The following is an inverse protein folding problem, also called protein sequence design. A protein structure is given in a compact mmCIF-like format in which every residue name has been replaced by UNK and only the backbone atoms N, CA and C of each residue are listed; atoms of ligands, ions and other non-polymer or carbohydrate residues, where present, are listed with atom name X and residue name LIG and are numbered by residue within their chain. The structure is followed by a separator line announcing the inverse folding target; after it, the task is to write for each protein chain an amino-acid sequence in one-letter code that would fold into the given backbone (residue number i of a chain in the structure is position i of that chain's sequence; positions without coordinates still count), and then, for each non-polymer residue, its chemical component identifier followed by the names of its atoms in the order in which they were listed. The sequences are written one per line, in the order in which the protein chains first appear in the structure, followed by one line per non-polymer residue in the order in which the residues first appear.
data_IF_269555234408
#
_entry.id   IF_269555234408
#
_cell.length_a   1.000
_cell.length_b   1.000
_cell.length_c   1.000
_cell.angle_alpha   90.00
_cell.angle_beta   90.00
_cell.angle_gamma   90.00
#
_symmetry.space_group_name_H-M   'P 1'
#
loop_
_entity.id
_entity.type
_entity.pdbx_description
1 polymer ?
#
# COMPACT_ATOMS: atom_id res chain seq x y z
N UNK A 1 16.64 29.88 -23.84
CA UNK A 1 16.07 29.55 -22.77
C UNK A 1 15.55 28.65 -22.36
N UNK A 2 14.23 29.19 -22.64
CA UNK A 2 13.25 28.54 -21.90
C UNK A 2 12.97 26.86 -23.31
N UNK A 3 13.52 26.65 -24.55
CA UNK A 3 13.37 25.31 -24.96
C UNK A 3 14.28 24.61 -24.13
N UNK A 4 15.59 24.89 -23.73
CA UNK A 4 16.80 24.60 -23.44
C UNK A 4 16.09 24.12 -21.91
N UNK A 5 15.10 25.12 -20.76
CA UNK A 5 14.71 24.35 -20.26
C UNK A 5 13.72 23.70 -19.82
N UNK A 6 12.72 23.47 -21.19
CA UNK A 6 12.07 22.52 -21.33
C UNK A 6 12.70 21.66 -22.18
N UNK A 7 13.68 21.05 -22.51
CA UNK A 7 14.26 19.40 -23.27
C UNK A 7 14.77 19.40 -21.66
N UNK A 8 15.47 20.15 -20.71
CA UNK A 8 15.84 19.84 -19.50
C UNK A 8 14.60 19.10 -18.51
N UNK A 9 13.50 19.70 -18.73
CA UNK A 9 12.35 18.91 -18.00
C UNK A 9 12.20 17.80 -18.28
N UNK A 10 12.16 17.82 -20.22
CA UNK A 10 11.81 16.53 -20.47
C UNK A 10 12.43 15.22 -20.48
N UNK A 11 13.73 15.50 -20.24
CA UNK A 11 15.35 14.72 -19.90
C UNK A 11 14.53 13.95 -18.58
N UNK A 12 14.62 14.86 -17.66
CA UNK A 12 14.21 14.37 -16.17
C UNK A 12 12.89 13.99 -16.46
N UNK A 13 12.04 14.27 -17.23
CA UNK A 13 10.71 13.11 -16.71
C UNK A 13 10.86 11.92 -17.40
N UNK A 14 11.32 11.58 -18.38
CA UNK A 14 12.44 10.46 -18.93
C UNK A 14 12.78 9.62 -17.99
N UNK A 15 14.29 10.48 -17.25
CA UNK A 15 14.90 9.88 -16.19
C UNK A 15 14.39 9.09 -14.81
N UNK A 16 13.43 10.11 -14.32
CA UNK A 16 12.96 9.80 -13.60
C UNK A 16 11.45 9.38 -13.09
N UNK A 17 10.63 9.55 -13.76
CA UNK A 17 9.11 9.01 -14.19
C UNK A 17 8.60 7.98 -14.80
N UNK A 18 9.96 7.12 -15.37
CA UNK A 18 9.77 5.66 -16.04
C UNK A 18 8.98 4.87 -14.95
N UNK A 19 8.87 4.70 -13.58
CA UNK A 19 7.87 4.26 -12.78
C UNK A 19 6.14 4.58 -12.65
N UNK A 20 6.15 5.64 -12.94
CA UNK A 20 4.68 6.09 -12.89
C UNK A 20 3.45 5.42 -13.94
N UNK A 21 2.76 4.33 -13.52
CA UNK A 21 1.98 4.10 -14.76
C UNK A 21 1.32 4.72 -15.27
N UNK A 22 0.76 6.51 -14.69
CA UNK A 22 0.31 7.36 -15.42
C UNK A 22 1.27 7.92 -16.31
N UNK A 23 2.21 7.93 -16.22
CA UNK A 23 3.06 8.59 -17.28
C UNK A 23 3.29 8.20 -18.81
N UNK A 24 3.42 9.16 -19.39
CA UNK A 24 3.93 8.37 -21.03
C UNK A 24 5.89 7.87 -20.81
N UNK A 25 6.54 8.46 -19.73
CA UNK A 25 7.25 7.38 -19.62
C UNK A 25 8.04 6.70 -19.18
N UNK A 26 6.51 6.00 -18.74
CA UNK A 26 6.68 4.30 -18.26
C UNK A 26 7.39 3.78 -18.56
N UNK A 27 8.20 2.69 -18.04
CA UNK A 27 9.06 1.68 -18.82
C UNK A 27 8.68 0.60 -17.92
N UNK A 28 8.03 -0.16 -18.78
CA UNK A 28 7.60 -1.28 -17.86
C UNK A 28 8.76 -2.09 -17.54
N UNK A 29 9.92 -2.42 -18.64
CA UNK A 29 11.42 -3.05 -18.46
C UNK A 29 11.89 -2.85 -16.82
N UNK A 30 12.36 -1.30 -16.49
CA UNK A 30 12.45 -0.62 -15.86
C UNK A 30 11.68 -0.54 -14.69
N UNK A 31 10.24 0.26 -14.79
CA UNK A 31 9.85 0.13 -13.58
C UNK A 31 9.26 -1.03 -12.39
N UNK A 32 9.52 -1.94 -13.10
CA UNK A 32 9.16 -3.65 -12.21
C UNK A 32 10.66 -4.08 -11.34
N UNK A 33 11.50 -2.88 -11.79
CA UNK A 33 13.09 -3.53 -11.57
C UNK A 33 12.81 -3.27 -9.48
N UNK A 34 13.16 -4.20 -8.88
CA UNK A 34 13.41 -4.50 -7.36
C UNK A 34 14.58 -3.70 -6.40
N UNK A 35 14.27 -2.91 -6.09
CA UNK A 35 15.39 -1.77 -4.88
C UNK A 35 15.35 -2.38 -3.75
N UNK A 36 14.33 -1.41 -3.37
CA UNK A 36 14.03 -1.81 -1.85
C UNK A 36 13.32 -2.84 -1.66
N UNK A 37 12.56 -3.42 -2.24
CA UNK A 37 12.15 -5.02 -1.79
C UNK A 37 13.31 -5.69 -1.68
N UNK A 38 14.35 -5.92 -2.84
CA UNK A 38 15.39 -6.91 -2.53
C UNK A 38 16.18 -6.09 -1.30
N UNK A 39 15.99 -5.32 -0.56
CA UNK A 39 17.15 -5.12 -0.11
C UNK A 39 16.08 -5.46 1.01
N UNK A 40 14.70 -5.26 1.39
CA UNK A 40 14.31 -6.23 2.41
C UNK A 40 14.39 -7.20 2.64
N UNK A 41 14.08 -8.36 1.49
CA UNK A 41 14.75 -9.75 1.15
C UNK A 41 15.81 -10.28 1.79
N UNK A 42 17.28 -9.44 1.28
CA UNK A 42 18.01 -9.72 2.13
C UNK A 42 18.00 -9.53 3.92
N UNK A 43 17.57 -8.44 4.03
CA UNK A 43 17.47 -8.39 5.22
C UNK A 43 17.02 -9.26 6.25
N UNK A 44 15.49 -9.60 5.79
CA UNK A 44 14.51 -10.47 6.38
C UNK A 44 15.43 -12.15 6.30
N UNK A 45 16.00 -12.06 5.18
CA UNK A 45 16.33 -13.76 5.13
C UNK A 45 17.32 -13.87 6.53
N UNK A 46 18.28 -12.75 6.48
CA UNK A 46 19.18 -12.69 7.46
C UNK A 46 19.00 -12.95 9.13
N UNK A 47 17.58 -11.96 9.07
CA UNK A 47 17.23 -12.09 10.28
C UNK A 47 16.76 -13.27 10.47
N UNK A 48 15.85 -14.21 9.55
CA UNK A 48 15.02 -15.33 9.78
C UNK A 48 16.48 -16.61 10.08
N UNK A 49 17.21 -16.60 9.20
CA UNK A 49 17.91 -17.30 9.71
C UNK A 49 19.25 -17.11 10.79
N UNK A 50 19.30 -16.06 11.71
CA UNK A 50 19.98 -15.47 12.94
C UNK A 50 18.67 -15.73 14.30
N UNK A 51 17.42 -15.94 13.52
CA UNK A 51 16.16 -16.19 14.73
C UNK A 51 16.83 -17.04 15.69
N UNK A 52 16.39 -16.80 17.02
CA UNK A 52 16.57 -17.35 18.19
C UNK A 52 15.77 -17.88 18.92
N UNK A 53 15.00 -19.14 19.28
CA UNK A 53 14.04 -19.72 20.35
C UNK A 53 13.80 -18.80 21.27
N UNK A 54 14.47 -17.38 21.78
CA UNK A 54 13.94 -17.02 22.73
C UNK A 54 13.76 -15.72 22.26
N UNK A 55 13.16 -15.30 21.04
CA UNK A 55 12.73 -14.50 20.04
C UNK A 55 11.30 -13.31 21.32
N UNK A 56 11.59 -12.01 21.53
CA UNK A 56 10.51 -11.56 22.23
C UNK A 56 9.13 -12.01 21.52
N UNK A 57 8.36 -11.88 22.44
CA UNK A 57 7.08 -11.54 21.92
C UNK A 57 6.12 -10.63 22.64
N UNK A 58 4.77 -10.61 22.01
CA UNK A 58 3.81 -9.75 22.43
C UNK A 58 3.43 -9.67 23.82
N UNK A 59 3.30 -8.25 24.50
CA UNK A 59 2.84 -8.25 25.44
C UNK A 59 1.45 -8.77 25.49
N UNK A 60 1.04 -8.67 27.39
CA UNK A 60 -0.28 -9.13 27.33
C UNK A 60 -1.88 -7.91 26.69
N UNK A 61 -1.41 -6.93 26.63
CA UNK A 61 -2.08 -5.92 25.96
C UNK A 61 -1.33 -5.09 24.77
N UNK A 62 -1.13 -6.10 23.64
CA UNK A 62 -0.56 -5.28 22.05
C UNK A 62 -1.67 -4.11 21.83
N UNK A 63 -0.98 -3.20 21.09
CA UNK A 63 -2.01 -2.74 19.98
C UNK A 63 -2.81 -3.16 19.03
N UNK A 64 -1.57 -3.94 18.60
CA UNK A 64 -2.06 -4.55 17.48
C UNK A 64 -2.32 -6.28 17.17
N UNK A 65 -3.31 -6.84 16.78
CA UNK A 65 -3.30 -8.47 16.83
C UNK A 65 -3.10 -8.37 15.49
N UNK A 66 -2.78 -9.40 14.93
CA UNK A 66 -2.09 -9.35 13.40
C UNK A 66 -2.30 -10.76 12.99
N UNK A 67 -3.03 -11.09 12.09
CA UNK A 67 -2.79 -12.66 11.22
C UNK A 67 -2.35 -13.32 9.79
N UNK A 68 -1.41 -13.45 9.56
CA UNK A 68 -0.95 -13.66 8.67
C UNK A 68 -1.74 -14.62 7.98
N UNK A 69 -2.23 -15.08 6.86
CA UNK A 69 -3.30 -15.70 5.81
C UNK A 69 -2.45 -16.72 5.06
N UNK A 70 -2.20 -17.86 5.34
CA UNK A 70 -1.24 -18.35 4.80
C UNK A 70 -1.68 -19.81 3.84
N UNK A 71 -1.18 -20.00 3.09
CA UNK A 71 -2.21 -21.46 1.66
C UNK A 71 -0.66 -21.11 1.24
N UNK A 72 -0.54 -23.06 1.05
CA UNK A 72 0.68 -23.61 -0.04
C UNK A 72 0.36 -23.58 -1.08
N UNK A 73 2.12 -22.64 -1.44
CA UNK A 73 1.83 -22.06 -3.10
C UNK A 73 3.04 -23.07 -3.58
N UNK A 74 3.00 -23.56 -4.99
CA UNK A 74 3.36 -24.27 -6.24
C UNK A 74 5.21 -24.21 -6.16
N UNK A 75 5.60 -22.94 -5.63
CA UNK A 75 7.16 -22.72 -6.10
C UNK A 75 7.88 -22.35 -4.69
N UNK A 76 7.49 -20.87 -4.56
CA UNK A 76 8.39 -20.66 -2.98
C UNK A 76 7.52 -20.25 -2.03
N UNK A 77 7.59 -20.79 -0.57
CA UNK A 77 6.48 -20.30 0.07
C UNK A 77 6.90 -18.44 0.95
N UNK A 78 5.99 -17.88 0.74
CA UNK A 78 6.43 -16.49 0.84
C UNK A 78 6.23 -16.22 2.28
N UNK A 79 5.70 -17.15 3.48
CA UNK A 79 4.91 -16.85 4.39
C UNK A 79 6.21 -16.16 5.69
N UNK A 80 7.17 -17.24 5.66
CA UNK A 80 8.07 -17.62 5.84
C UNK A 80 8.89 -15.98 6.13
N UNK A 81 9.00 -15.02 4.77
CA UNK A 81 10.35 -13.88 4.28
C UNK A 81 8.65 -12.92 5.07
N UNK A 82 7.70 -12.99 4.94
CA UNK A 82 6.73 -12.39 5.17
C UNK A 82 6.78 -11.68 6.48
N UNK A 83 6.52 -12.96 7.45
CA UNK A 83 6.79 -12.30 8.58
C UNK A 83 8.37 -12.26 9.46
N UNK A 84 9.42 -12.44 8.53
CA UNK A 84 10.53 -12.03 8.70
C UNK A 84 10.55 -10.47 8.68
N UNK A 85 10.13 -9.96 7.40
CA UNK A 85 10.34 -8.97 7.33
C UNK A 85 9.36 -7.99 7.92
N UNK A 86 8.00 -8.90 8.42
CA UNK A 86 7.22 -7.81 9.62
C UNK A 86 8.23 -7.55 10.90
N UNK A 87 9.03 -8.72 11.38
CA UNK A 87 9.75 -8.76 12.67
C UNK A 87 11.33 -7.81 12.44
N UNK A 88 11.81 -8.14 10.98
CA UNK A 88 13.21 -7.08 11.11
C UNK A 88 13.05 -5.80 11.66
N UNK A 89 13.96 -5.23 12.35
CA UNK A 89 13.81 -4.06 12.69
C UNK A 89 13.05 -3.55 14.17
N UNK A 90 12.38 -4.47 14.49
CA UNK A 90 11.37 -3.95 15.77
C UNK A 90 12.16 -4.22 16.87
N UNK A 91 12.32 -3.02 17.82
CA UNK A 91 12.69 -3.31 19.30
C UNK A 91 12.19 -4.05 19.97
N UNK A 92 12.42 -3.96 21.17
CA UNK A 92 11.43 -4.91 22.02
C UNK A 92 10.39 -4.41 22.81
N UNK A 93 10.26 -3.00 22.52
CA UNK A 93 8.87 -2.40 22.93
C UNK A 93 7.71 -2.73 21.73
N UNK A 94 8.27 -2.14 20.74
CA UNK A 94 7.26 -2.49 19.20
C UNK A 94 7.18 -4.12 19.43
N UNK A 95 7.82 -4.98 18.80
CA UNK A 95 7.20 -6.10 19.34
C UNK A 95 6.46 -7.04 20.25
N UNK A 96 6.87 -6.14 21.60
CA UNK A 96 5.39 -5.93 23.03
C UNK A 96 4.28 -5.88 22.65
N UNK A 97 4.24 -5.05 21.40
CA UNK A 97 3.31 -4.26 21.46
C UNK A 97 2.13 -4.60 19.88
N UNK A 98 3.06 -5.67 18.97
CA UNK A 98 1.75 -6.45 18.37
C UNK A 98 1.91 -7.86 18.20
N UNK A 99 0.91 -8.85 18.45
CA UNK A 99 0.55 -9.94 18.67
C UNK A 99 0.24 -10.58 16.85
N UNK A 100 1.45 -11.56 16.79
CA UNK A 100 1.52 -12.16 15.46
C UNK A 100 1.09 -13.52 15.42
N UNK A 101 -0.35 -13.72 14.50
CA UNK A 101 -0.32 -15.19 14.20
C UNK A 101 -0.10 -15.44 12.89
N UNK A 102 -0.62 -16.92 13.09
CA UNK A 102 -0.31 -17.62 11.49
C UNK A 102 -1.50 -18.27 11.38
N UNK A 103 -2.10 -17.96 10.71
CA UNK A 103 -3.16 -19.10 10.17
C UNK A 103 -2.89 -19.88 8.82
N UNK A 104 -2.76 -21.19 9.01
CA UNK A 104 -2.24 -22.15 8.20
C UNK A 104 -3.80 -22.82 7.68
N UNK A 105 -3.91 -21.80 6.44
CA UNK A 105 -5.38 -22.12 5.89
C UNK A 105 -5.75 -23.42 4.71
N UNK A 106 -5.21 -24.43 5.84
CA UNK A 106 -5.44 -25.75 4.98
C UNK A 106 -6.41 -26.53 6.06
N UNK A 107 -7.24 -27.31 5.21
CA UNK A 107 -8.18 -28.51 6.38
C UNK A 107 -7.04 -29.33 6.60
N UNK A 108 -6.34 -29.76 5.97
CA UNK A 108 -4.98 -30.67 6.88
C UNK A 108 -3.97 -29.70 6.87
N UNK A 109 -3.14 -29.14 7.88
CA UNK A 109 -2.11 -28.26 7.85
C UNK A 109 -1.08 -28.98 7.52
N UNK A 110 -0.47 -30.08 7.74
CA UNK A 110 0.68 -31.10 6.65
C UNK A 110 0.77 -30.81 5.62
N UNK A 111 -0.16 -29.95 4.91
CA UNK A 111 -0.29 -30.35 3.68
C UNK A 111 0.76 -28.81 3.45
N UNK A 112 0.72 -28.14 4.17
CA UNK A 112 1.71 -26.92 4.31
C UNK A 112 3.47 -26.37 4.54
N UNK A 113 4.05 -26.41 3.76
CA UNK A 113 5.77 -26.36 3.81
C UNK A 113 6.43 -26.14 5.42
N UNK A 114 5.65 -24.83 5.47
CA UNK A 114 5.80 -24.34 6.76
C UNK A 114 5.06 -24.41 8.36
N UNK A 115 4.21 -25.61 8.11
CA UNK A 115 3.96 -25.79 9.35
C UNK A 115 4.00 -26.56 10.38
N UNK A 116 5.32 -26.85 9.73
CA UNK A 116 6.41 -28.26 11.24
C UNK A 116 8.20 -27.18 10.93
N UNK A 117 7.93 -25.55 10.87
CA UNK A 117 9.09 -24.69 10.93
C UNK A 117 9.48 -24.33 12.38
N UNK A 118 10.49 -24.53 12.85
CA UNK A 118 10.79 -24.93 14.07
C UNK A 118 10.96 -23.07 14.37
N UNK A 119 11.69 -22.18 13.26
CA UNK A 119 12.25 -20.57 13.58
C UNK A 119 10.96 -20.01 13.36
N UNK A 120 9.80 -20.60 12.39
CA UNK A 120 8.71 -19.87 12.48
C UNK A 120 7.89 -20.09 13.37
N UNK A 121 7.66 -20.95 14.77
CA UNK A 121 6.76 -20.97 15.80
C UNK A 121 7.49 -19.94 16.60
N UNK A 122 9.17 -20.04 16.66
CA UNK A 122 9.99 -19.25 17.59
C UNK A 122 9.66 -17.95 17.36
N UNK A 123 9.31 -17.04 16.37
CA UNK A 123 9.42 -15.88 15.73
C UNK A 123 8.05 -15.24 15.97
N UNK A 124 6.60 -15.99 15.90
CA UNK A 124 4.90 -15.77 16.20
C UNK A 124 4.72 -15.97 17.68
N UNK A 125 3.75 -15.03 17.78
CA UNK A 125 3.45 -15.70 19.04
C UNK A 125 1.87 -16.74 18.77
N UNK A 126 1.43 -17.13 18.05
CA UNK A 126 0.84 -18.12 17.67
C UNK A 126 0.78 -18.67 15.94
N UNK A 127 1.18 -19.88 15.50
CA UNK A 127 0.68 -20.89 14.50
C UNK A 127 -0.44 -21.58 14.89
N UNK A 128 -1.56 -21.63 13.99
CA UNK A 128 -2.96 -22.23 14.04
C UNK A 128 -3.43 -22.48 12.88
N UNK A 129 -4.20 -23.39 12.97
CA UNK A 129 -5.18 -23.97 12.38
C UNK A 129 -6.54 -24.11 12.00
N UNK A 130 -7.66 -24.53 11.69
CA UNK A 130 -9.04 -24.31 11.78
C UNK A 130 -9.54 -25.56 13.33
N UNK A 131 -10.21 -25.01 13.80
CA UNK A 131 -10.51 -25.89 14.95
C UNK A 131 -12.00 -25.23 14.51
N UNK A 132 -12.54 -26.66 13.78
CA UNK A 132 -14.16 -26.91 13.57
C UNK A 132 -14.80 -27.67 13.54
N UNK A 133 -16.23 -27.90 13.67
CA UNK A 133 -17.50 -28.84 14.03
C UNK A 133 -17.03 -29.61 12.66
N UNK A 134 -17.44 -30.88 12.80
CA UNK A 134 -17.41 -32.14 11.23
C UNK A 134 -17.47 -31.39 9.67
N UNK A 135 -18.83 -30.94 10.11
CA UNK A 135 -19.83 -30.53 9.13
C UNK A 135 -19.08 -29.45 8.43
N UNK A 136 -18.96 -28.06 9.47
CA UNK A 136 -17.98 -26.91 8.77
C UNK A 136 -16.59 -27.44 7.77
N UNK A 137 -16.06 -28.59 9.07
CA UNK A 137 -14.46 -29.27 8.16
C UNK A 137 -14.75 -29.52 6.63
N UNK A 138 -15.88 -30.72 6.73
CA UNK A 138 -16.15 -31.11 5.18
C UNK A 138 -16.37 -30.07 4.21
N UNK A 139 -17.31 -29.23 4.80
CA UNK A 139 -17.43 -27.63 3.49
C UNK A 139 -16.32 -27.58 3.34
N UNK A 140 -15.78 -27.11 4.02
CA UNK A 140 -14.16 -26.41 3.78
C UNK A 140 -13.48 -27.38 3.24
N UNK A 141 -13.03 -28.42 3.51
CA UNK A 141 -12.53 -29.37 2.90
C UNK A 141 -12.77 -29.36 0.91
N UNK A 142 -14.13 -29.19 0.86
CA UNK A 142 -14.77 -29.24 -0.21
C UNK A 142 -14.28 -27.98 -1.29
N UNK A 143 -14.20 -26.97 -0.62
CA UNK A 143 -14.00 -25.17 -0.94
C UNK A 143 -12.34 -25.90 -1.61
N UNK A 144 -11.56 -26.22 -0.68
CA UNK A 144 -10.45 -26.32 -0.92
C UNK A 144 -10.00 -27.48 -1.97
N UNK A 145 -10.77 -27.92 -1.90
CA UNK A 145 -10.55 -29.54 -3.26
C UNK A 145 -11.44 -28.69 -4.61
N UNK A 146 -12.38 -28.18 -4.73
CA UNK A 146 -12.76 -27.80 -5.78
C UNK A 146 -12.26 -26.42 -6.24
N UNK A 147 -10.94 -25.97 -5.59
CA UNK A 147 -11.08 -24.27 -5.80
C UNK A 147 -11.78 -23.24 -5.57
N UNK A 148 -12.15 -23.39 -5.06
CA UNK A 148 -13.78 -22.47 -4.67
C UNK A 148 -12.96 -21.35 -3.59
N UNK A 149 -11.91 -20.48 -4.03
CA UNK A 149 -11.09 -19.01 -3.42
C UNK A 149 -12.50 -18.32 -3.00
N UNK A 150 -13.63 -18.49 -3.55
CA UNK A 150 -14.81 -16.81 -3.38
C UNK A 150 -15.08 -17.51 -1.95
N UNK A 151 -15.68 -18.52 -1.85
CA UNK A 151 -16.22 -19.05 -0.34
C UNK A 151 -15.11 -19.08 0.94
N UNK A 152 -13.91 -19.83 0.10
CA UNK A 152 -13.22 -20.30 1.49
C UNK A 152 -12.13 -18.68 1.65
N UNK A 153 -12.14 -17.90 0.74
CA UNK A 153 -11.40 -16.96 1.07
C UNK A 153 -12.29 -15.94 2.07
N UNK A 154 -13.38 -16.11 1.75
CA UNK A 154 -14.33 -15.18 3.26
C UNK A 154 -14.13 -15.70 4.34
N UNK A 155 -13.93 -17.10 4.07
CA UNK A 155 -14.20 -18.13 5.38
C UNK A 155 -12.92 -17.55 6.36
N UNK A 156 -11.84 -18.00 5.62
CA UNK A 156 -10.37 -17.56 6.02
C UNK A 156 -10.52 -16.06 6.56
N UNK A 157 -11.29 -14.88 6.16
CA UNK A 157 -10.87 -13.63 6.77
C UNK A 157 -11.62 -13.52 8.19
N UNK A 158 -12.73 -14.08 8.05
CA UNK A 158 -14.14 -14.08 8.93
C UNK A 158 -13.07 -14.69 10.35
N UNK A 159 -12.59 -15.85 10.05
CA UNK A 159 -11.74 -16.68 11.22
C UNK A 159 -10.75 -16.29 11.49
N UNK A 160 -9.77 -15.38 10.98
CA UNK A 160 -8.63 -14.34 11.48
C UNK A 160 -9.55 -13.31 11.91
N UNK A 161 -10.24 -12.58 11.64
CA UNK A 161 -11.12 -11.56 12.51
C UNK A 161 -11.18 -12.00 13.65
N UNK A 162 -12.50 -12.84 13.81
CA UNK A 162 -12.56 -13.94 15.18
C UNK A 162 -11.24 -14.50 15.82
N UNK A 163 -10.51 -14.96 14.83
CA UNK A 163 -9.48 -15.28 16.18
C UNK A 163 -8.93 -14.10 16.98
N UNK A 164 -8.70 -12.91 16.22
CA UNK A 164 -7.91 -11.97 16.93
C UNK A 164 -8.75 -11.17 18.50
N UNK A 165 -9.79 -11.03 17.35
CA UNK A 165 -11.43 -10.97 18.93
C UNK A 165 -11.78 -11.80 20.10
N UNK A 166 -11.17 -13.02 19.97
CA UNK A 166 -11.34 -13.99 20.56
C UNK A 166 -9.84 -13.82 22.03
N UNK A 167 -8.75 -13.71 20.94
CA UNK A 167 -7.16 -14.39 21.65
C UNK A 167 -7.00 -12.66 21.96
N UNK A 168 -7.20 -11.91 21.90
CA UNK A 168 -6.82 -10.62 22.51
C UNK A 168 -7.58 -9.14 22.75
N UNK A 169 -7.42 -8.37 23.66
CA UNK A 169 -8.23 -7.28 23.43
C UNK A 169 -7.33 -6.15 22.69
N UNK A 170 -6.52 -5.93 21.37
CA UNK A 170 -5.77 -5.04 20.78
C UNK A 170 -7.16 -4.34 19.89
N UNK A 171 -6.57 -3.13 20.79
CA UNK A 171 -8.14 -1.97 19.64
C UNK A 171 -7.75 -2.18 17.74
N UNK A 172 -6.69 -2.82 17.60
CA UNK A 172 -6.75 -2.93 16.13
C UNK A 172 -6.42 -4.40 15.99
N UNK A 173 -6.96 -4.87 14.75
CA UNK A 173 -6.79 -6.00 14.16
C UNK A 173 -6.56 -6.35 12.42
N UNK A 174 -4.94 -6.48 12.32
CA UNK A 174 -4.71 -6.52 10.93
C UNK A 174 -4.61 -7.91 10.66
N UNK A 175 -5.03 -7.90 8.88
CA UNK A 175 -5.25 -9.10 8.30
C UNK A 175 -3.62 -8.99 7.48
N UNK A 176 -3.07 -10.02 7.26
CA UNK A 176 -2.10 -9.73 6.31
C UNK A 176 -1.96 -11.12 4.64
N UNK A 177 -2.01 -10.98 4.02
CA UNK A 177 -1.72 -12.42 2.83
C UNK A 177 -0.05 -12.40 3.38
N UNK A 178 0.17 -14.12 3.10
CA UNK A 178 1.28 -14.00 3.15
C UNK A 178 2.66 -14.12 2.34
N UNK A 179 2.61 -13.46 1.27
CA UNK A 179 3.09 -12.96 -0.35
C UNK A 179 3.30 -10.96 -0.16
N UNK A 180 3.77 -10.67 1.02
CA UNK A 180 3.76 -9.48 1.04
C UNK A 180 5.18 -9.22 1.88
N UNK A 181 5.77 -8.08 1.90
CA UNK A 181 6.92 -7.58 2.27
C UNK A 181 7.08 -6.39 3.03
N UNK A 182 7.24 -6.28 4.25
CA UNK A 182 7.19 -4.92 4.93
C UNK A 182 8.38 -3.69 4.79
N UNK A 183 8.16 -2.50 4.83
CA UNK A 183 9.32 -1.87 5.12
C UNK A 183 9.39 -1.31 6.75
N UNK A 184 10.89 -0.66 6.55
CA UNK A 184 11.91 -0.98 8.02
C UNK A 184 10.57 0.02 8.92
N UNK A 185 10.61 0.23 10.16
CA UNK A 185 9.73 1.11 10.97
C UNK A 185 8.21 0.87 10.35
N UNK A 186 7.76 -0.18 9.96
CA UNK A 186 6.08 -0.27 9.12
C UNK A 186 5.50 -0.08 10.96
N UNK A 187 5.84 -0.78 12.00
CA UNK A 187 4.95 -1.13 13.10
C UNK A 187 4.45 0.41 14.02
N UNK A 188 5.63 1.30 14.07
CA UNK A 188 5.76 2.39 14.58
C UNK A 188 4.81 3.97 13.69
N UNK A 189 5.08 3.66 12.22
CA UNK A 189 4.68 4.56 11.57
C UNK A 189 3.09 4.36 11.65
N UNK A 190 2.46 3.02 11.09
CA UNK A 190 1.37 2.52 11.28
C UNK A 190 0.61 2.95 12.51
N UNK A 191 1.16 2.59 13.97
CA UNK A 191 0.06 2.77 15.04
C UNK A 191 0.26 4.45 15.40
N UNK A 192 1.39 5.20 14.86
CA UNK A 192 1.18 6.38 14.97
C UNK A 192 0.67 7.31 13.71
N UNK A 193 0.27 6.75 13.04
CA UNK A 193 -1.04 7.19 12.12
C UNK A 193 -2.42 6.89 12.42
N UNK A 194 -2.50 5.27 12.96
CA UNK A 194 -3.74 5.16 14.05
C UNK A 194 -4.14 6.21 15.12
N UNK A 195 -3.29 6.74 16.04
CA UNK A 195 -3.41 7.17 16.96
C UNK A 195 -3.46 8.79 16.45
N UNK A 196 -3.34 8.96 15.04
CA UNK A 196 -3.45 10.65 14.69
C UNK A 196 -5.05 10.22 13.75
N UNK A 197 -5.04 8.98 13.30
CA UNK A 197 -6.55 9.38 12.99
C UNK A 197 -7.90 8.69 13.92
N UNK A 198 -7.58 8.20 14.79
CA UNK A 198 -8.25 8.12 16.31
C UNK A 198 -8.99 9.40 16.87
N UNK A 199 -7.56 10.23 16.63
CA UNK A 199 -7.70 11.84 17.90
C UNK A 199 -8.33 12.55 16.54
N UNK A 200 -8.48 12.72 15.34
CA UNK A 200 -9.51 13.38 14.39
C UNK A 200 -10.87 12.87 14.16
N UNK A 201 -10.94 11.38 14.54
CA UNK A 201 -12.46 10.42 14.20
C UNK A 201 -13.01 10.71 15.59
N UNK A 202 -12.63 11.10 16.94
CA UNK A 202 -13.04 11.22 18.14
C UNK A 202 -14.35 11.55 17.86
N UNK A 203 -14.85 12.40 17.52
CA UNK A 203 -16.45 12.32 17.46
C UNK A 203 -17.15 11.58 16.96
N UNK A 204 -16.43 10.55 15.96
CA UNK A 204 -17.04 9.52 15.41
C UNK A 204 -16.52 8.34 15.14
N UNK A 205 -16.08 7.48 15.86
CA UNK A 205 -14.82 6.11 15.80
C UNK A 205 -15.43 5.19 15.20
N UNK A 206 -16.79 5.41 14.75
CA UNK A 206 -17.07 4.11 14.00
C UNK A 206 -17.14 4.38 12.26
N UNK A 207 -16.80 5.64 12.01
CA UNK A 207 -16.86 5.88 10.30
C UNK A 207 -15.85 5.63 9.85
N UNK A 208 -15.32 4.77 9.56
CA UNK A 208 -14.11 3.84 9.26
C UNK A 208 -14.06 2.37 9.44
N UNK A 209 -13.71 1.99 7.80
CA UNK A 209 -13.59 0.40 7.59
C UNK A 209 -12.37 -0.37 7.71
N UNK A 210 -11.40 0.28 7.42
CA UNK A 210 -9.45 -0.36 7.41
C UNK A 210 -9.13 0.82 7.05
N UNK A 211 -7.43 0.57 7.49
CA UNK A 211 -6.73 1.41 6.99
C UNK A 211 -5.69 0.23 6.29
N UNK A 212 -5.74 0.73 5.08
CA UNK A 212 -4.67 -0.32 3.77
C UNK A 212 -3.45 0.45 4.15
N UNK A 213 -2.50 -0.58 4.07
CA UNK A 213 -1.19 -0.36 4.05
C UNK A 213 -0.17 -0.51 3.11
N UNK A 214 -1.12 -0.94 1.86
CA UNK A 214 -0.32 -1.25 0.24
C UNK A 214 -1.37 -0.32 -0.53
N UNK A 215 -0.83 -0.05 -1.61
CA UNK A 215 -1.20 0.87 -2.64
C UNK A 215 -0.68 0.66 -3.95
N UNK A 216 -1.58 0.60 -4.48
CA UNK A 216 -1.30 0.59 -6.32
C UNK A 216 -1.18 1.86 -6.77
N UNK A 217 0.00 2.68 -7.61
CA UNK A 217 -0.62 4.06 -7.96
C UNK A 217 -1.42 3.83 -9.09
N UNK A 218 -1.76 2.94 -9.70
CA UNK A 218 -2.32 2.55 -10.65
C UNK A 218 -3.21 3.52 -10.88
N UNK A 219 -4.61 3.64 -9.15
CA UNK A 219 -5.56 3.86 -8.85
C UNK A 219 -5.83 4.81 -8.75
N UNK A 220 -4.54 6.40 -9.26
CA UNK A 220 -4.30 7.64 -8.44
C UNK A 220 -3.96 8.46 -10.20
N UNK A 221 -4.45 8.28 -11.47
CA UNK A 221 -3.77 8.72 -12.31
C UNK A 221 -4.67 9.84 -12.82
N UNK A 222 -3.94 10.79 -13.94
CA UNK A 222 -4.90 11.67 -14.17
C UNK A 222 -6.67 10.59 -14.83
N UNK A 223 -7.30 11.96 -15.14
CA UNK A 223 -8.62 11.34 -15.69
C UNK A 223 -8.46 10.62 -17.37
N UNK A 224 -7.73 11.26 -18.08
CA UNK A 224 -7.10 10.26 -19.40
C UNK A 224 -5.61 10.79 -19.51
N UNK A 225 -5.30 9.95 -20.50
CA UNK A 225 -4.35 10.31 -20.91
C UNK A 225 -3.47 10.30 -21.99
N UNK A 226 -4.58 10.77 -22.81
CA UNK A 226 -4.44 11.79 -24.37
C UNK A 226 -4.19 13.00 -24.06
N UNK A 227 -3.76 13.74 -25.05
CA UNK A 227 -3.21 14.81 -24.91
C UNK A 227 -4.76 15.67 -25.68
N UNK A 228 -5.01 16.62 -24.34
CA UNK A 228 -6.09 17.63 -25.03
C UNK A 228 -7.36 16.43 -23.77
N UNK A 229 -7.23 15.41 -22.93
CA UNK A 229 -8.08 14.43 -22.72
C UNK A 229 -8.34 15.45 -21.15
N UNK A 230 -7.46 15.99 -20.51
CA UNK A 230 -7.25 16.35 -19.09
C UNK A 230 -7.57 18.00 -19.10
N UNK A 231 -8.25 18.74 -19.88
CA UNK A 231 -8.24 19.98 -20.73
C UNK A 231 -7.06 20.93 -20.89
N UNK A 232 -5.91 20.27 -21.09
CA UNK A 232 -4.66 20.62 -21.26
C UNK A 232 -4.45 21.93 -21.68
N UNK A 233 -5.24 22.16 -23.32
CA UNK A 233 -5.74 23.26 -24.07
C UNK A 233 -6.44 24.32 -23.28
N UNK A 234 -7.54 24.24 -22.72
CA UNK A 234 -8.56 24.95 -21.90
C UNK A 234 -6.92 25.75 -20.85
N UNK A 235 -6.60 25.09 -20.23
CA UNK A 235 -5.79 25.31 -19.17
C UNK A 235 -4.82 26.47 -20.27
N UNK A 236 -3.75 26.31 -21.14
CA UNK A 236 -3.02 26.84 -21.41
C UNK A 236 -3.46 27.99 -22.29
N UNK A 237 -4.84 28.10 -22.50
CA UNK A 237 -5.76 29.79 -22.84
C UNK A 237 -5.95 30.38 -21.37
N UNK A 238 -6.19 29.93 -20.62
CA UNK A 238 -6.84 30.12 -19.29
C UNK A 238 -5.57 30.82 -18.69
N UNK A 239 -4.23 30.18 -18.90
CA UNK A 239 -2.75 30.72 -18.34
C UNK A 239 -2.20 31.83 -19.20
N UNK A 240 -2.51 31.78 -20.65
CA UNK A 240 -1.93 32.98 -21.51
C UNK A 240 -2.69 34.12 -21.52
N UNK A 241 -4.05 34.11 -21.40
CA UNK A 241 -4.66 35.27 -21.65
C UNK A 241 -3.74 36.11 -20.18
N UNK A 242 -3.85 35.96 -18.65
CA UNK A 242 -3.07 36.84 -17.52
C UNK A 242 -1.94 36.99 -18.07
N UNK A 243 -1.24 36.13 -18.52
CA UNK A 243 0.03 36.36 -18.51
C UNK A 243 0.36 37.51 -19.69
N UNK A 244 -0.31 37.51 -21.09
CA UNK A 244 -0.12 38.41 -21.89
C UNK A 244 -0.50 39.78 -21.07
N UNK A 245 -1.51 40.05 -20.85
CA UNK A 245 -1.99 41.23 -20.12
C UNK A 245 -0.91 41.91 -18.94
N UNK A 246 -0.57 40.65 -18.40
CA UNK A 246 0.30 41.37 -17.25
C UNK A 246 1.62 41.69 -18.21
N UNK A 247 2.22 40.99 -19.58
CA UNK A 247 3.29 41.95 -20.51
C UNK A 247 2.94 42.86 -20.64
N UNK A 248 2.13 43.25 -21.41
CA UNK A 248 1.22 44.36 -22.15
C UNK A 248 1.15 45.56 -20.81
N UNK A 249 1.01 45.34 -19.64
CA UNK A 249 0.90 46.22 -18.64
C UNK A 249 2.34 46.65 -18.28
N UNK A 250 3.10 45.15 -17.97
CA UNK A 250 4.79 45.40 -17.52
C UNK A 250 5.24 46.44 -19.31
N UNK A 251 5.17 46.12 -20.16
CA UNK A 251 5.71 47.18 -21.04
C UNK A 251 5.08 48.71 -21.68
N UNK A 252 3.99 48.65 -20.68
CA UNK A 252 3.53 50.22 -21.00
C UNK A 252 3.95 50.37 -19.62
N UNK A 253 4.60 50.31 -18.55
CA UNK A 253 5.08 50.64 -17.54
C UNK A 253 6.54 51.09 -17.73
N UNK A 254 7.25 50.23 -18.23
CA UNK A 254 9.03 49.92 -18.73
C UNK A 254 9.10 49.30 -20.29
N UNK A 255 9.21 50.72 -20.84
CA UNK A 255 9.63 50.12 -22.50
C UNK A 255 11.01 49.55 -22.48
N UNK A 256 11.58 49.34 -21.83
CA UNK A 256 13.03 48.30 -22.52
C UNK A 256 12.88 46.92 -22.08
N UNK A 257 11.30 46.35 -21.65
CA UNK A 257 11.29 45.16 -21.86
C UNK A 257 10.75 44.75 -23.37
N UNK A 258 10.01 45.55 -24.39
CA UNK A 258 10.19 45.77 -25.48
C UNK A 258 11.59 44.98 -25.92
N UNK A 259 12.45 45.33 -25.78
CA UNK A 259 14.02 44.51 -25.98
C UNK A 259 14.14 43.33 -25.90
N UNK A 260 13.64 42.91 -24.42
CA UNK A 260 13.70 40.87 -24.46
C UNK A 260 12.79 40.47 -24.91
N UNK A 261 11.14 41.30 -24.89
CA UNK A 261 9.77 40.19 -24.77
C UNK A 261 9.31 41.17 -25.84
N UNK A 262 9.50 41.08 -27.02
CA UNK A 262 8.88 41.75 -28.54
C UNK A 262 7.15 40.17 -28.54
N UNK A 263 6.46 40.71 -29.68
CA UNK A 263 5.52 40.17 -29.75
C UNK A 263 5.73 38.83 -30.41
N UNK A 264 6.42 38.71 -30.92
CA UNK A 264 6.79 37.39 -31.31
C UNK A 264 7.39 36.51 -30.12
N UNK A 265 8.33 36.74 -29.65
CA UNK A 265 8.98 36.10 -28.16
C UNK A 265 7.45 35.66 -27.56
N UNK A 266 6.56 36.58 -27.65
CA UNK A 266 5.44 36.58 -25.97
C UNK A 266 4.33 35.65 -27.02
N UNK A 267 4.48 35.74 -28.13
CA UNK A 267 3.71 34.34 -29.35
C UNK A 267 4.28 33.09 -29.28
N UNK A 268 5.67 33.46 -29.24
CA UNK A 268 6.34 31.67 -29.15
C UNK A 268 5.82 31.41 -28.02
N UNK A 269 6.33 32.04 -26.52
CA UNK A 269 6.36 31.82 -25.40
C UNK A 269 4.55 31.61 -24.96
N UNK A 270 3.49 32.00 -25.54
CA UNK A 270 1.84 31.65 -25.15
C UNK A 270 1.51 30.56 -25.93
N UNK A 271 1.98 30.40 -27.65
CA UNK A 271 1.70 29.49 -27.95
C UNK A 271 2.16 27.81 -28.22
N UNK A 272 3.77 28.14 -27.63
CA UNK A 272 4.72 26.75 -28.01
C UNK A 272 4.71 26.54 -26.60
N UNK A 273 5.57 27.27 -25.95
CA UNK A 273 6.44 26.95 -24.74
C UNK A 273 5.34 26.61 -23.80
N UNK A 274 4.25 27.76 -23.48
CA UNK A 274 3.90 27.28 -22.16
C UNK A 274 2.50 26.00 -22.17
N UNK A 275 1.99 25.60 -23.52
CA UNK A 275 1.68 24.43 -23.80
C UNK A 275 2.25 23.54 -23.78
N UNK A 276 3.42 23.50 -24.30
CA UNK A 276 4.65 22.32 -23.97
C UNK A 276 4.96 22.15 -22.51
N UNK A 277 4.92 22.88 -21.78
CA UNK A 277 5.16 22.86 -20.29
C UNK A 277 4.03 21.97 -19.73
N UNK A 278 2.80 22.59 -19.85
CA UNK A 278 1.52 22.30 -19.68
C UNK A 278 1.41 20.02 -19.76
N UNK A 279 1.54 20.18 -21.34
CA UNK A 279 1.79 18.87 -21.77
C UNK A 279 2.37 17.65 -20.99
N UNK A 280 3.42 18.43 -21.01
CA UNK A 280 4.58 17.73 -20.35
C UNK A 280 4.54 17.52 -18.55
N UNK A 281 3.58 18.49 -18.15
CA UNK A 281 3.62 18.21 -16.46
C UNK A 281 2.23 17.01 -16.98
N UNK A 282 1.19 17.07 -17.35
CA UNK A 282 0.38 16.12 -17.23
C UNK A 282 1.01 14.59 -17.81
N UNK A 283 1.75 14.69 -18.87
CA UNK A 283 2.30 13.38 -19.64
C UNK A 283 3.37 12.86 -18.40
N UNK A 284 3.62 13.64 -17.64
CA UNK A 284 4.61 13.07 -16.40
C UNK A 284 4.29 12.22 -15.58
N UNK A 285 2.61 12.10 -15.62
CA UNK A 285 2.34 11.79 -14.34
C UNK A 285 1.49 11.99 -12.96
N UNK A 286 0.20 12.04 -12.64
CA UNK A 286 -0.27 12.38 -11.32
C UNK A 286 0.90 11.69 -10.19
N UNK A 287 1.05 10.37 -9.62
CA UNK A 287 1.92 10.50 -8.73
C UNK A 287 3.32 10.88 -8.86
N UNK A 288 3.77 10.84 -9.95
CA UNK A 288 5.06 11.32 -10.21
C UNK A 288 5.01 13.32 -9.81
N UNK A 289 4.21 14.28 -10.18
CA UNK A 289 4.03 15.48 -10.09
C UNK A 289 3.50 16.17 -8.76
N UNK A 290 2.40 14.93 -8.39
CA UNK A 290 1.54 15.36 -6.96
C UNK A 290 1.43 13.98 -6.20
N UNK A 291 2.68 13.80 -5.39
CA UNK A 291 2.86 12.75 -5.20
C UNK A 291 1.49 12.27 -3.62
N UNK A 292 1.06 12.05 -3.05
CA UNK A 292 0.34 11.74 -1.90
C UNK A 292 1.16 12.73 -0.96
N UNK A 293 0.36 13.26 0.27
CA UNK A 293 1.32 13.59 1.46
C UNK A 293 1.17 12.14 2.29
N UNK A 294 2.10 12.30 2.79
CA UNK A 294 2.51 11.56 3.76
C UNK A 294 1.52 11.04 5.06
N UNK A 295 1.14 10.44 5.63
CA UNK A 295 -0.16 10.19 6.72
C UNK A 295 -0.73 9.28 6.23
N UNK A 296 -2.25 9.54 6.71
CA UNK A 296 -3.31 8.79 6.59
C UNK A 296 -4.55 9.80 5.28
N UNK A 297 -4.98 8.78 4.63
CA UNK A 297 -6.05 9.72 3.04
C UNK A 297 -6.76 8.62 3.23
N UNK A 298 -8.37 9.82 2.72
CA UNK A 298 -9.68 8.43 2.57
C UNK A 298 -9.22 8.08 0.95
N UNK A 299 -9.86 7.16 1.09
CA UNK A 299 -8.98 6.01 -0.47
C UNK A 299 -10.84 5.76 -0.92
N UNK A 300 -11.41 6.26 -1.73
CA UNK A 300 -12.88 5.89 -2.09
C UNK A 300 -12.64 5.10 -2.91
N UNK A 301 -11.41 4.63 -3.66
CA UNK A 301 -11.70 3.18 -4.71
C UNK A 301 -10.06 2.85 -4.31
N UNK A 302 -9.99 1.80 -4.15
CA UNK A 302 -8.87 0.85 -4.07
C UNK A 302 -8.99 -0.32 -4.33
N UNK A 303 -7.63 -1.20 -4.88
CA UNK A 303 -7.92 -2.55 -4.76
C UNK A 303 -7.08 -2.95 -3.55
N UNK A 304 -7.13 -4.31 -3.86
CA UNK A 304 -7.29 -5.29 -3.24
C UNK A 304 -6.39 -5.62 -1.49
N UNK A 305 -6.26 -6.92 -0.63
CA UNK A 305 -6.41 -7.00 0.42
C UNK A 305 -5.46 -7.60 1.22
N UNK A 306 -4.07 -7.13 0.63
CA UNK A 306 -2.57 -7.83 1.02
C UNK A 306 -2.76 -7.04 2.81
N UNK A 307 -2.90 -6.22 3.34
CA UNK A 307 -2.80 -5.71 4.99
C UNK A 307 -3.65 -4.45 5.18
N UNK A 308 -4.21 -5.16 5.29
CA UNK A 308 -6.05 -4.32 6.03
C UNK A 308 -6.07 -3.85 7.68
N UNK A 309 -5.52 -2.97 8.29
CA UNK A 309 -6.43 -2.55 9.70
C UNK A 309 -7.30 -2.14 9.90
N UNK A 310 -8.53 -3.18 11.01
CA UNK A 310 -9.10 -2.56 11.50
C UNK A 310 -9.78 -2.45 12.75
N UNK A 311 -10.50 -0.99 12.52
CA UNK A 311 -10.82 -1.16 14.70
C UNK A 311 -11.50 -2.25 15.01
N UNK A 312 -11.14 -2.80 16.36
CA UNK A 312 -12.09 -3.79 16.90
C UNK A 312 -13.57 -3.84 16.72
N UNK A 313 -13.57 -2.89 17.11
CA UNK A 313 -15.51 -2.36 16.90
C UNK A 313 -15.88 -2.44 15.53
N UNK A 314 -15.25 -2.50 14.35
CA UNK A 314 -15.72 -2.42 13.18
C UNK A 314 -15.27 -3.76 12.70
N UNK A 315 -13.98 -4.46 13.10
CA UNK A 315 -14.24 -5.77 13.17
C UNK A 315 -15.45 -6.70 13.31
N UNK A 316 -15.64 -6.57 14.83
CA UNK A 316 -17.09 -7.48 15.28
C UNK A 316 -18.28 -6.73 14.62
N UNK A 317 -18.55 -5.43 14.18
CA UNK A 317 -19.54 -4.87 12.98
C UNK A 317 -19.72 -5.69 11.75
N UNK A 318 -18.56 -5.67 11.19
CA UNK A 318 -18.76 -6.67 9.77
C UNK A 318 -18.64 -8.15 9.33
N UNK A 319 -18.02 -8.46 10.72
CA UNK A 319 -18.50 -9.84 10.46
C UNK A 319 -19.74 -10.71 10.78
N UNK A 320 -20.89 -10.40 11.12
CA UNK A 320 -21.92 -11.19 10.72
C UNK A 320 -22.39 -10.40 9.39
N UNK A 321 -21.94 -9.31 8.53
CA UNK A 321 -22.09 -9.12 7.09
C UNK A 321 -21.18 -9.99 6.29
N UNK A 322 -19.98 -10.62 6.67
CA UNK A 322 -19.25 -11.18 5.71
C UNK A 322 -19.72 -12.62 5.77
N UNK A 323 -20.57 -12.70 6.70
CA UNK A 323 -20.75 -14.38 7.05
C UNK A 323 -22.16 -14.33 6.49
N UNK A 324 -23.09 -13.61 6.26
CA UNK A 324 -23.90 -13.23 5.56
C UNK A 324 -23.81 -13.23 4.16
N UNK A 325 -22.79 -12.71 3.58
CA UNK A 325 -22.39 -12.63 1.95
C UNK A 325 -21.76 -14.04 1.45
N UNK A 326 -21.04 -14.64 2.60
CA UNK A 326 -20.70 -16.35 2.65
C UNK A 326 -19.63 -16.38 0.95
N UNK A 327 -19.55 -15.08 0.65
CA UNK A 327 -18.72 -15.31 -1.06
C UNK A 327 -18.47 -14.30 -1.44
N UNK A 328 -17.10 -14.00 -2.27
CA UNK A 328 -16.61 -13.32 -3.02
C UNK A 328 -15.56 -12.63 -3.21
N UNK A 329 -15.11 -11.96 -3.87
CA UNK A 329 -13.57 -11.48 -4.23
C UNK A 329 -13.58 -10.20 -2.78
N UNK A 330 -12.94 -10.58 -1.63
CA UNK A 330 -13.13 -9.85 -0.32
C UNK A 330 -13.00 -8.25 -0.56
N UNK A 331 -11.89 -7.71 -1.56
CA UNK A 331 -11.74 -6.35 -1.75
C UNK A 331 -12.99 -5.56 -2.02
N UNK A 332 -13.36 -6.35 -3.21
CA UNK A 332 -15.05 -6.03 -3.50
C UNK A 332 -16.05 -6.25 -2.27
N UNK A 333 -16.08 -7.24 -1.87
CA UNK A 333 -17.23 -7.25 -0.43
C UNK A 333 -17.07 -6.45 0.29
N UNK A 334 -15.63 -6.47 0.88
CA UNK A 334 -15.62 -4.95 1.59
C UNK A 334 -15.50 -3.97 1.23
N UNK A 335 -15.56 -3.26 -0.40
CA UNK A 335 -15.81 -2.06 -0.72
C UNK A 335 -17.14 -1.97 -0.71
N UNK A 336 -18.49 -2.77 -1.03
CA UNK A 336 -19.15 -2.84 -0.74
C UNK A 336 -20.23 -2.79 0.69
N UNK A 337 -19.61 -3.21 1.28
CA UNK A 337 -19.82 -2.85 2.77
C UNK A 337 -19.48 -1.70 3.34
N UNK A 338 -18.29 -0.75 2.41
CA UNK A 338 -18.04 0.51 2.84
C UNK A 338 -18.99 1.64 2.54
N UNK A 339 -19.38 0.94 1.10
CA UNK A 339 -20.68 1.65 0.70
C UNK A 339 -22.03 1.74 0.99
N UNK A 340 -22.32 1.03 1.15
CA UNK A 340 -23.82 -0.05 1.76
C UNK A 340 -23.84 0.73 3.49
N UNK A 341 -22.43 0.76 4.28
CA UNK A 341 -22.57 1.11 5.43
C UNK A 341 -22.08 2.72 5.83
N UNK A 342 -21.86 3.28 4.49
CA UNK A 342 -21.13 4.53 4.78
C UNK A 342 -19.85 4.49 5.83
N UNK A 343 -19.06 3.41 5.55
CA UNK A 343 -18.20 3.49 6.52
C UNK A 343 -16.80 4.28 5.30
N UNK A 344 -15.62 4.74 5.50
CA UNK A 344 -14.81 5.60 5.16
C UNK A 344 -13.68 4.30 5.27
N UNK A 345 -12.86 4.26 3.72
CA UNK A 345 -11.81 3.10 3.39
C UNK A 345 -10.48 4.87 3.54
N UNK A 346 -9.40 4.00 4.26
CA UNK A 346 -8.37 4.60 4.77
C UNK A 346 -7.50 4.31 4.34
N UNK A 347 -6.15 4.92 3.31
CA UNK A 347 -4.85 3.97 2.97
C UNK A 347 -3.79 4.97 3.44
N UNK A 348 -2.61 4.58 4.08
CA UNK A 348 -1.36 5.27 4.22
C UNK A 348 -0.81 5.35 3.12
N UNK A 349 0.27 6.69 3.48
CA UNK A 349 1.57 7.06 2.66
C UNK A 349 2.74 7.69 3.15
N UNK A 350 3.88 7.18 2.78
CA UNK A 350 3.94 6.26 1.98
C UNK A 350 3.59 4.62 2.39
N UNK A 351 3.10 3.93 1.46
CA UNK A 351 3.28 2.26 1.19
C UNK A 351 4.20 1.60 1.99
N UNK A 352 3.77 1.02 3.09
CA UNK A 352 4.48 0.07 4.12
C UNK A 352 4.66 -1.02 3.96
N UNK A 353 4.27 -1.61 2.73
CA UNK A 353 3.90 -3.03 2.11
C UNK A 353 4.15 -2.66 1.04
N UNK A 354 4.42 -4.27 0.49
CA UNK A 354 4.73 -4.52 -0.83
C UNK A 354 4.00 -6.05 -0.67
N UNK A 355 3.61 -5.94 -2.47
CA UNK A 355 3.52 -7.59 -2.64
C UNK A 355 4.22 -8.09 -3.73
N UNK A 356 4.89 -9.45 -2.75
CA UNK A 356 5.64 -10.19 -3.69
C UNK A 356 5.76 -10.56 -5.05
N UNK A 357 4.65 -10.19 -5.52
CA UNK A 357 4.00 -10.19 -7.20
C UNK A 357 4.71 -11.68 -8.12
N UNK A 358 5.88 -11.96 -8.40
CA UNK A 358 6.32 -12.41 -9.44
C UNK A 358 6.58 -14.57 -8.32
N UNK A 359 6.86 -13.95 -7.47
CA UNK A 359 7.97 -14.59 -6.53
C UNK A 359 6.74 -16.47 -5.87
N UNK A 360 5.32 -15.79 -5.76
CA UNK A 360 3.62 -15.93 -5.49
C UNK A 360 3.08 -16.62 -6.05
N UNK A 361 3.17 -17.20 -7.27
CA UNK A 361 2.22 -17.04 -8.15
C UNK A 361 1.59 -18.38 -8.11
N UNK A 362 0.06 -18.61 -7.50
CA UNK A 362 -0.79 -19.59 -7.62
C UNK A 362 -1.13 -19.27 -9.41
N UNK A 363 -0.56 -19.94 -10.30
CA UNK A 363 -0.87 -20.07 -11.72
C UNK A 363 -1.19 -19.01 -12.57
N UNK A 364 -1.13 -17.64 -11.60
CA UNK A 364 -1.40 -16.26 -12.64
C UNK A 364 -0.52 -15.99 -14.05
N UNK A 365 -0.81 -15.46 -14.98
CA UNK A 365 -0.24 -14.66 -16.29
C UNK A 365 0.97 -13.79 -15.87
N UNK A 366 1.54 -13.36 -16.23
CA UNK A 366 2.49 -12.98 -15.56
C UNK A 366 2.49 -11.06 -15.64
N UNK A 367 1.33 -10.57 -16.25
CA UNK A 367 0.52 -9.50 -16.07
C UNK A 367 -0.34 -8.98 -14.93
N UNK A 368 -0.44 -9.65 -14.38
CA UNK A 368 -1.73 -10.01 -13.23
C UNK A 368 -1.15 -9.87 -11.95
N UNK A 369 0.30 -10.41 -11.77
CA UNK A 369 1.54 -9.86 -11.03
C UNK A 369 1.78 -8.97 -10.90
N UNK A 370 2.11 -8.16 -12.36
CA UNK A 370 2.37 -6.86 -12.24
C UNK A 370 1.30 -6.22 -11.99
N UNK A 371 -0.25 -6.76 -11.88
CA UNK A 371 -1.06 -5.58 -11.70
C UNK A 371 -1.28 -5.21 -10.59
N UNK A 372 -0.26 -5.80 -8.86
CA UNK A 372 -0.72 -5.81 -7.79
C UNK A 372 1.23 -5.55 -7.35
N UNK A 373 1.29 -4.41 -7.46
CA UNK A 373 2.75 -3.50 -7.37
C UNK A 373 2.76 -2.03 -7.15
N UNK A 374 3.56 -1.73 -5.29
CA UNK A 374 3.58 -0.10 -5.67
C UNK A 374 5.47 0.19 -6.54
N UNK A 375 4.89 1.05 -7.16
CA UNK A 375 6.17 1.63 -7.79
C UNK A 375 6.65 2.01 -6.58
N UNK A 376 5.92 3.34 -5.43
CA UNK A 376 6.60 4.00 -4.51
C UNK A 376 7.24 2.94 -3.32
N UNK A 377 6.96 2.04 -3.42
CA UNK A 377 7.46 1.11 -2.68
C UNK A 377 9.33 0.86 -2.87
N UNK A 378 9.07 0.52 -3.98
CA UNK A 378 10.65 0.78 -4.58
C UNK A 378 11.61 1.56 -4.57
N UNK A 379 10.79 2.78 -4.55
CA UNK A 379 11.68 4.05 -4.07
C UNK A 379 11.66 4.72 -3.03
N UNK A 380 11.63 3.80 -1.64
CA UNK A 380 11.91 4.01 -0.43
C UNK A 380 13.03 4.05 -0.04
N UNK A 381 13.86 4.65 0.90
CA UNK A 381 15.04 5.05 1.01
C UNK A 381 15.31 4.59 2.51
N UNK A 382 16.54 3.32 2.65
CA UNK A 382 16.87 2.97 4.02
C UNK A 382 17.03 3.84 5.12
N UNK A 383 18.10 4.61 4.28
CA UNK A 383 18.52 5.97 5.62
C UNK A 383 17.22 6.70 5.99
N UNK A 384 16.34 7.03 5.09
CA UNK A 384 15.19 7.75 5.62
C UNK A 384 14.19 7.31 6.32
N UNK A 385 13.96 5.64 6.29
CA UNK A 385 13.16 5.16 7.05
C UNK A 385 13.76 4.89 8.14
N UNK A 386 15.09 4.37 7.99
CA UNK A 386 15.57 4.14 9.37
C UNK A 386 15.35 5.28 10.65
N UNK A 387 15.26 6.90 9.90
CA UNK A 387 15.66 7.59 10.94
C UNK A 387 14.67 8.27 11.19
N UNK A 388 13.36 7.79 10.20
CA UNK A 388 12.23 8.15 10.47
C UNK A 388 11.66 7.19 11.78
N UNK A 389 11.94 5.86 11.72
CA UNK A 389 11.92 4.71 12.66
C UNK A 389 12.02 5.21 14.18
N UNK A 390 13.34 5.47 14.06
CA UNK A 390 13.84 6.07 15.67
C UNK A 390 13.27 7.33 16.00
N UNK A 391 12.95 7.89 15.35
CA UNK A 391 12.01 9.20 15.51
C UNK A 391 10.49 9.06 16.12
N UNK A 392 9.86 7.93 15.70
CA UNK A 392 8.27 7.22 15.56
C UNK A 392 8.65 6.76 17.15
N UNK A 393 9.86 5.67 17.04
CA UNK A 393 9.68 4.57 18.65
C UNK A 393 10.24 5.94 19.77
N UNK A 394 11.16 6.90 19.54
CA UNK A 394 11.28 7.84 20.51
C UNK A 394 9.57 8.64 20.89
N UNK A 395 9.00 8.82 20.06
CA UNK A 395 7.47 9.39 19.90
C UNK A 395 6.49 9.11 21.05
N UNK A 396 6.38 7.80 20.58
CA UNK A 396 5.86 6.28 20.93
C UNK A 396 5.92 5.73 21.92
N UNK A 397 7.56 5.31 22.37
CA UNK A 397 8.21 4.86 23.54
C UNK A 397 9.01 5.35 24.30
N UNK A 398 9.09 6.43 24.13
CA UNK A 398 10.12 7.47 24.86
C UNK A 398 11.66 7.19 24.52
N UNK A 399 12.03 6.25 24.29
CA UNK A 399 13.85 5.27 23.89
C UNK A 399 14.35 6.68 23.00
#
# INVERSE_FOLDING_TARGET
MCIVAWLMAFVYCKTHFYRDPGSAFFDEERAFTRQYSAYREEQSTTFFEEASANATKASESPSLCAVFMSIKRTEKQPLDLAVASALQGLTPQERADVNIGVLFAHTNPEDHPSWHNPRLHDLVDEAFTYNLAQEDHTLLHEWETSHNYAHKGVFDYIYSLQHCLNTTESPYIAIFEDDVIFADGWLSYTLNNLSNLRKKLASNPQNWLFLRLFNQERSTAWASREIGGNHEFVITIAMAIPLIALVLILRNCYPVLYRCMDNWTLAVVCLVILPAFIILFYQAGKASMLPPRPGVRAEPFGCCTQGLIFPRSTAEFILDILEERGSGQLDIVLNDIARDQGLTRYAQYPVMMQHLGKNSVRNTVNREAQAVWSMTFEQLSPYQLEQQHLEMNRLRYGA
#
